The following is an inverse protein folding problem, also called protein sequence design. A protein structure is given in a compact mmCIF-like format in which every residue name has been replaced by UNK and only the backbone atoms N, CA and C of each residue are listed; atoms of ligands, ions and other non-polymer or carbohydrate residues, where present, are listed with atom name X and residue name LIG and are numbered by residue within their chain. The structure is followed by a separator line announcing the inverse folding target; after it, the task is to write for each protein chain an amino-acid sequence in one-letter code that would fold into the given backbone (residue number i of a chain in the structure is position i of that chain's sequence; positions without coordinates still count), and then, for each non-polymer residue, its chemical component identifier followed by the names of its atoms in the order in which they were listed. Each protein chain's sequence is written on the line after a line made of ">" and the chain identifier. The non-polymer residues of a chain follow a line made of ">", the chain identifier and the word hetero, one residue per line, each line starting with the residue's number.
data_IF_281359819126
#
_entry.id   IF_281359819126
#
_cell.length_a   1.000
_cell.length_b   1.000
_cell.length_c   1.000
_cell.angle_alpha   90.00
_cell.angle_beta   90.00
_cell.angle_gamma   90.00
#
_symmetry.space_group_name_H-M   'P 1'
#
loop_
_entity.id
_entity.type
_entity.pdbx_description
1 polymer ?
#
# COMPACT_ATOMS: atom_id res chain seq x y z
N UNK A 1 18.95 -31.97 -3.22
CA UNK A 1 19.49 -30.39 -2.59
C UNK A 1 19.83 -30.04 -1.29
N UNK A 2 21.02 -29.44 -0.86
CA UNK A 2 21.33 -29.02 0.21
C UNK A 2 20.47 -27.89 0.55
N UNK A 3 19.95 -28.33 2.30
CA UNK A 3 18.77 -27.22 2.29
C UNK A 3 19.58 -25.79 2.79
N UNK A 4 18.95 -24.72 2.35
CA UNK A 4 19.53 -23.90 2.64
C UNK A 4 18.56 -22.96 3.76
N UNK A 5 19.01 -22.74 4.79
CA UNK A 5 18.97 -21.95 5.95
C UNK A 5 19.00 -20.70 6.15
N UNK A 6 17.75 -19.77 6.56
CA UNK A 6 17.73 -18.94 7.38
C UNK A 6 18.94 -18.57 8.10
N UNK A 7 19.90 -17.51 7.88
CA UNK A 7 21.05 -17.82 9.23
C UNK A 7 20.86 -16.40 9.93
N UNK A 8 20.14 -15.39 9.39
CA UNK A 8 19.84 -14.23 9.75
C UNK A 8 18.67 -13.26 9.62
N UNK A 9 17.95 -12.92 10.43
CA UNK A 9 17.07 -11.62 9.53
C UNK A 9 16.63 -10.38 10.87
N UNK A 10 18.07 -9.57 10.38
CA UNK A 10 17.66 -7.75 11.03
C UNK A 10 17.28 -6.72 10.79
N UNK A 11 16.37 -5.87 11.54
CA UNK A 11 15.41 -4.80 11.39
C UNK A 11 16.30 -3.83 11.29
N UNK A 12 16.04 -2.43 10.85
CA UNK A 12 16.51 -1.21 10.60
C UNK A 12 15.97 0.11 10.64
N UNK A 13 15.21 0.52 11.78
CA UNK A 13 14.52 1.72 11.45
C UNK A 13 15.16 3.09 10.59
N UNK A 14 14.91 3.19 9.49
CA UNK A 14 14.94 4.57 8.62
C UNK A 14 13.95 5.64 8.67
N UNK A 15 14.11 6.97 8.62
CA UNK A 15 13.80 8.31 8.79
C UNK A 15 13.85 8.86 7.86
N UNK A 16 12.94 9.01 6.52
CA UNK A 16 13.14 9.79 5.56
C UNK A 16 12.27 10.77 5.48
N UNK A 17 12.95 12.30 4.80
CA UNK A 17 11.95 13.33 4.91
C UNK A 17 11.16 13.35 3.79
N UNK A 18 9.94 13.71 3.98
CA UNK A 18 8.85 13.54 2.27
C UNK A 18 9.29 15.12 2.02
N UNK A 19 8.74 15.24 0.42
CA UNK A 19 8.98 16.35 -0.17
C UNK A 19 8.43 17.63 0.44
N UNK A 20 6.81 17.46 1.11
CA UNK A 20 6.02 18.61 2.13
C UNK A 20 5.16 17.63 3.06
N UNK A 21 4.72 18.49 3.94
CA UNK A 21 3.50 17.81 5.13
C UNK A 21 2.61 17.10 4.25
N UNK A 22 2.19 15.79 4.43
CA UNK A 22 1.09 15.34 3.60
C UNK A 22 -0.01 14.73 5.07
N UNK A 23 -1.02 15.50 4.79
CA UNK A 23 -2.22 16.19 5.69
C UNK A 23 -3.13 14.69 5.22
N UNK A 24 -3.37 14.01 6.66
CA UNK A 24 -4.05 12.98 6.67
C UNK A 24 -5.35 13.37 7.76
N UNK A 25 -6.67 12.55 7.48
CA UNK A 25 -7.45 13.52 8.27
C UNK A 25 -7.13 12.71 9.77
N UNK A 26 -6.44 11.90 10.21
CA UNK A 26 -5.93 11.47 11.43
C UNK A 26 -4.49 12.13 11.90
N UNK A 27 -3.60 12.79 10.92
CA UNK A 27 -2.53 12.97 11.02
C UNK A 27 -1.92 13.55 10.32
N UNK A 28 -0.60 14.23 10.13
CA UNK A 28 0.07 15.25 9.39
C UNK A 28 1.49 14.75 9.33
N UNK A 29 1.81 14.19 8.35
CA UNK A 29 3.08 13.32 8.11
C UNK A 29 4.12 14.67 7.83
N UNK A 30 5.37 14.84 8.46
CA UNK A 30 6.45 15.44 8.16
C UNK A 30 7.61 14.32 7.67
N UNK A 31 7.44 13.46 7.78
CA UNK A 31 8.60 12.07 7.38
C UNK A 31 7.88 11.14 7.24
N UNK A 32 8.91 9.96 6.61
CA UNK A 32 8.18 8.54 6.59
C UNK A 32 9.27 7.61 7.07
N UNK A 33 8.54 6.54 7.97
CA UNK A 33 9.67 6.03 8.64
C UNK A 33 9.34 4.50 8.24
N UNK A 34 10.41 3.95 7.73
CA UNK A 34 10.58 2.53 7.09
C UNK A 34 10.87 1.60 8.16
N UNK A 35 10.72 0.51 8.08
CA UNK A 35 11.80 -0.58 8.66
C UNK A 35 12.02 -1.84 7.66
N UNK A 36 13.33 -1.44 7.41
CA UNK A 36 14.23 -2.72 6.22
C UNK A 36 14.56 -3.93 7.06
N UNK A 37 14.34 -4.87 6.45
CA UNK A 37 14.94 -5.87 6.72
C UNK A 37 15.53 -6.26 6.15
N UNK A 38 16.43 -6.93 6.40
CA UNK A 38 17.74 -7.69 5.56
C UNK A 38 17.75 -9.54 5.90
N UNK A 39 17.50 -10.20 5.15
CA UNK A 39 17.48 -11.54 5.65
C UNK A 39 18.36 -12.40 4.96
N UNK A 40 19.69 -12.76 5.82
CA UNK A 40 20.58 -13.70 5.14
C UNK A 40 20.57 -15.31 5.04
N UNK A 41 20.54 -15.88 3.95
CA UNK A 41 20.16 -17.68 4.01
C UNK A 41 21.87 -17.82 3.87
N UNK A 42 22.35 -19.45 3.81
CA UNK A 42 23.35 -20.12 3.98
C UNK A 42 24.11 -20.20 2.40
N UNK A 43 23.48 -20.11 1.30
CA UNK A 43 24.32 -19.25 0.39
C UNK A 43 24.71 -18.30 -0.53
N UNK A 44 25.08 -17.53 0.87
CA UNK A 44 25.30 -16.21 0.66
C UNK A 44 23.75 -15.06 -0.06
N UNK A 45 23.05 -15.89 -0.21
CA UNK A 45 21.88 -14.58 -0.71
C UNK A 45 21.56 -13.74 0.48
N UNK A 46 21.12 -12.38 0.12
CA UNK A 46 20.35 -11.80 0.96
C UNK A 46 19.62 -11.35 0.05
N UNK A 47 18.32 -11.67 1.02
CA UNK A 47 16.79 -10.81 0.85
C UNK A 47 16.41 -9.48 1.50
N UNK A 48 15.99 -8.55 0.70
CA UNK A 48 15.32 -7.04 0.96
C UNK A 48 13.97 -6.76 1.28
N UNK A 49 13.22 -6.83 2.28
CA UNK A 49 12.06 -6.10 2.46
C UNK A 49 11.86 -5.09 3.36
N UNK A 50 10.52 -4.45 3.33
CA UNK A 50 10.02 -3.30 4.00
C UNK A 50 8.86 -3.78 4.67
N UNK A 51 8.71 -3.28 5.59
CA UNK A 51 7.35 -3.25 6.61
C UNK A 51 7.56 -1.60 6.99
N UNK A 52 6.31 -0.94 6.62
CA UNK A 52 5.76 0.35 6.79
C UNK A 52 4.75 1.05 7.33
N UNK A 53 4.48 1.63 7.91
CA UNK A 53 3.17 2.50 8.59
C UNK A 53 3.18 4.09 8.26
N UNK A 54 1.95 4.25 8.44
CA UNK A 54 1.51 5.62 8.71
C UNK A 54 1.52 6.51 9.86
N UNK A 55 2.48 7.53 10.20
CA UNK A 55 1.77 8.31 11.34
C UNK A 55 2.10 7.69 12.69
N UNK A 56 3.54 6.86 12.57
CA UNK A 56 3.08 5.83 13.66
C UNK A 56 1.91 4.90 14.45
N UNK A 57 1.06 5.03 15.34
CA UNK A 57 0.42 4.61 15.68
C UNK A 57 -1.43 5.10 15.11
N UNK A 58 -1.38 6.25 14.66
CA UNK A 58 -2.08 7.32 14.37
C UNK A 58 -3.03 6.43 12.70
N UNK A 59 -2.73 5.32 12.18
CA UNK A 59 -3.05 5.07 11.24
C UNK A 59 -3.74 3.38 11.67
N UNK A 60 -2.91 2.64 12.11
CA UNK A 60 -2.56 1.50 12.67
C UNK A 60 -2.26 0.94 14.13
N UNK A 61 -2.61 -0.60 14.90
CA UNK A 61 -1.97 -0.63 15.46
C UNK A 61 -1.00 -1.29 15.84
N UNK A 62 0.11 -0.87 14.43
CA UNK A 62 1.74 -1.42 14.16
C UNK A 62 2.33 0.05 14.18
N UNK A 63 3.15 0.48 14.74
CA UNK A 63 4.42 1.38 14.48
C UNK A 63 5.60 0.71 14.19
N UNK A 64 6.71 1.56 13.69
CA UNK A 64 8.27 1.39 13.25
C UNK A 64 8.65 0.38 14.48
N UNK A 65 8.49 0.93 15.94
CA UNK A 65 9.38 0.11 16.95
C UNK A 65 8.85 -0.68 17.43
N UNK A 66 7.52 -0.85 16.98
CA UNK A 66 6.52 -2.47 17.75
C UNK A 66 7.02 -3.45 16.67
N UNK A 67 7.03 -2.59 15.04
CA UNK A 67 7.43 -3.76 14.24
C UNK A 67 8.65 -4.51 14.66
N UNK A 68 9.66 -3.23 14.77
CA UNK A 68 10.90 -3.92 15.03
C UNK A 68 11.21 -5.12 15.94
N UNK A 69 10.82 -4.63 17.27
CA UNK A 69 10.49 -5.03 18.71
C UNK A 69 9.72 -6.48 18.44
N UNK A 70 8.86 -6.64 17.46
CA UNK A 70 8.12 -7.76 17.39
C UNK A 70 9.03 -9.13 16.18
N UNK A 71 9.52 -8.32 15.12
CA UNK A 71 10.46 -9.02 14.31
C UNK A 71 11.76 -9.29 15.24
N UNK A 72 12.68 -9.05 15.75
CA UNK A 72 13.77 -8.85 16.33
C UNK A 72 13.29 -9.92 18.07
N UNK A 73 12.47 -9.56 18.95
CA UNK A 73 12.25 -10.67 19.66
C UNK A 73 11.40 -11.81 19.42
N UNK A 74 10.63 -12.12 18.28
CA UNK A 74 9.70 -12.95 18.15
C UNK A 74 9.36 -13.85 16.36
N UNK A 75 9.57 -13.26 15.75
CA UNK A 75 9.27 -13.61 14.66
C UNK A 75 11.05 -14.23 14.09
N UNK A 76 11.84 -13.34 14.25
CA UNK A 76 13.14 -13.71 13.56
C UNK A 76 13.59 -15.14 14.12
N UNK A 77 13.97 -15.14 15.98
CA UNK A 77 13.96 -16.11 16.45
C UNK A 77 13.06 -17.91 15.42
N UNK A 78 11.95 -17.69 15.42
CA UNK A 78 11.19 -18.58 14.89
C UNK A 78 11.59 -18.95 13.30
N UNK A 79 12.28 -18.39 12.70
CA UNK A 79 12.28 -18.54 11.38
C UNK A 79 14.06 -18.92 11.31
N UNK A 80 15.02 -18.58 11.78
CA UNK A 80 16.62 -18.78 12.05
C UNK A 80 16.70 -20.36 12.12
N UNK A 81 16.91 -20.95 11.06
CA UNK A 81 17.31 -22.75 10.99
C UNK A 81 16.43 -22.97 10.39
N UNK A 82 14.97 -22.20 9.83
CA UNK A 82 14.13 -22.78 8.66
C UNK A 82 14.75 -22.90 7.57
N UNK A 83 14.48 -23.88 6.34
CA UNK A 83 14.92 -23.65 5.35
C UNK A 83 14.62 -22.55 4.41
N UNK A 84 14.83 -21.91 3.74
CA UNK A 84 14.64 -20.38 3.07
C UNK A 84 13.98 -20.59 1.74
N UNK A 85 13.89 -21.88 1.32
CA UNK A 85 13.51 -22.38 -0.23
C UNK A 85 11.59 -22.19 0.06
N UNK A 86 11.18 -22.26 1.56
CA UNK A 86 9.79 -22.65 1.34
C UNK A 86 9.22 -21.81 2.57
N UNK A 87 8.98 -20.99 1.64
CA UNK A 87 8.14 -19.35 1.97
C UNK A 87 6.98 -19.86 2.46
N UNK A 88 6.20 -20.51 1.92
CA UNK A 88 4.82 -21.12 2.92
C UNK A 88 4.96 -21.51 4.24
N UNK A 89 5.92 -22.87 4.38
CA UNK A 89 6.25 -23.41 5.46
C UNK A 89 6.89 -22.23 6.54
N UNK A 90 7.56 -21.39 6.56
CA UNK A 90 8.15 -20.09 6.89
C UNK A 90 6.71 -19.02 7.72
N UNK A 91 6.01 -18.81 6.54
CA UNK A 91 5.26 -17.85 7.09
C UNK A 91 4.01 -18.17 7.45
N UNK A 92 3.37 -19.81 7.39
CA UNK A 92 2.45 -20.36 8.27
C UNK A 92 3.22 -20.84 9.66
N UNK A 93 4.51 -20.91 9.81
CA UNK A 93 5.44 -21.14 11.09
C UNK A 93 5.06 -19.74 11.61
N UNK A 94 4.77 -18.75 11.20
CA UNK A 94 5.12 -17.33 11.70
C UNK A 94 3.34 -17.35 12.04
N UNK A 95 2.65 -17.53 11.55
CA UNK A 95 0.98 -17.62 11.82
C UNK A 95 0.28 -17.89 12.85
N UNK A 96 1.05 -19.25 13.37
CA UNK A 96 1.27 -19.95 14.74
C UNK A 96 1.40 -19.32 15.89
N UNK A 97 2.72 -18.69 15.55
CA UNK A 97 3.20 -18.13 16.75
C UNK A 97 2.76 -16.58 17.23
N UNK A 98 2.49 -15.91 16.11
CA UNK A 98 1.87 -14.87 16.31
C UNK A 98 0.55 -14.13 15.19
N UNK A 99 -0.46 -13.50 16.21
CA UNK A 99 -1.65 -13.50 15.80
C UNK A 99 -1.61 -11.33 15.42
N UNK A 100 -2.33 -11.22 14.66
CA UNK A 100 -1.77 -10.05 13.79
C UNK A 100 -0.65 -9.83 13.31
N UNK A 101 0.43 -8.55 13.75
CA UNK A 101 1.55 -8.14 12.87
C UNK A 101 1.78 -8.61 11.71
N UNK A 102 0.54 -8.20 10.69
CA UNK A 102 0.40 -7.89 9.56
C UNK A 102 1.52 -7.27 8.67
N UNK A 103 1.84 -6.23 9.45
CA UNK A 103 2.90 -5.30 8.43
C UNK A 103 4.22 -6.35 8.75
N UNK A 104 4.32 -6.14 9.90
CA UNK A 104 5.91 -7.22 10.26
C UNK A 104 5.71 -8.52 9.24
N UNK A 105 4.99 -9.34 8.77
CA UNK A 105 5.05 -10.55 8.29
C UNK A 105 5.08 -10.04 7.07
N UNK A 106 4.21 -8.65 6.14
CA UNK A 106 4.49 -8.08 4.93
C UNK A 106 5.90 -7.87 4.61
N UNK A 107 6.56 -7.49 5.98
CA UNK A 107 8.27 -7.30 5.29
C UNK A 107 9.09 -8.68 5.43
N UNK A 108 8.57 -9.48 6.22
CA UNK A 108 9.31 -10.90 6.09
C UNK A 108 8.94 -11.81 4.62
N UNK A 109 7.96 -11.29 4.75
CA UNK A 109 7.38 -12.58 3.17
C UNK A 109 8.06 -11.53 1.88
N UNK A 110 8.18 -9.98 1.87
CA UNK A 110 9.08 -9.72 0.60
C UNK A 110 10.14 -9.74 0.75
N UNK A 111 11.17 -9.79 2.12
CA UNK A 111 12.59 -10.74 2.20
C UNK A 111 12.98 -12.22 1.48
N UNK A 112 11.80 -12.71 2.03
CA UNK A 112 12.15 -14.01 1.36
C UNK A 112 11.88 -14.37 0.02
N UNK A 113 10.82 -13.84 -0.76
CA UNK A 113 10.39 -13.81 -1.89
C UNK A 113 11.83 -13.00 -2.77
N UNK A 114 12.44 -11.77 -2.46
CA UNK A 114 13.17 -11.30 -2.70
C UNK A 114 14.71 -12.13 -2.89
N UNK A 115 14.73 -13.03 -1.72
CA UNK A 115 15.96 -14.14 -1.76
C UNK A 115 15.57 -15.55 -2.53
N UNK A 116 14.54 -15.64 -2.96
CA UNK A 116 13.93 -16.80 -3.79
C UNK A 116 13.99 -16.18 -5.29
N UNK A 117 13.88 -15.00 -4.94
CA UNK A 117 14.15 -14.51 -6.73
C UNK A 117 15.44 -14.62 -7.30
N UNK A 118 16.00 -13.96 -6.13
CA UNK A 118 17.99 -14.02 -6.83
C UNK A 118 18.31 -15.38 -6.62
N UNK A 119 17.81 -16.02 -5.87
CA UNK A 119 18.25 -17.59 -6.31
C UNK A 119 17.85 -18.31 -7.13
N UNK A 120 16.48 -17.88 -8.22
CA UNK A 120 16.49 -18.91 -9.09
C UNK A 120 16.73 -17.75 -10.26
N UNK A 121 17.15 -16.38 -10.22
CA UNK A 121 17.18 -15.88 -11.57
C UNK A 121 15.94 -15.40 -11.70
N UNK A 122 14.92 -15.24 -11.28
CA UNK A 122 13.70 -14.34 -11.52
C UNK A 122 13.04 -13.49 -10.91
N UNK A 123 12.14 -12.87 -11.82
CA UNK A 123 11.13 -11.56 -10.84
C UNK A 123 10.39 -12.09 -9.32
N UNK A 124 10.46 -11.26 -8.51
CA UNK A 124 9.20 -12.19 -7.79
C UNK A 124 7.60 -12.19 -8.48
N UNK A 125 7.35 -11.22 -9.07
CA UNK A 125 6.54 -11.61 -9.95
C UNK A 125 6.03 -12.92 -11.00
N UNK A 126 7.31 -13.80 -11.28
CA UNK A 126 7.16 -14.92 -11.52
C UNK A 126 7.11 -15.81 -10.86
N UNK A 127 7.84 -15.53 -9.65
CA UNK A 127 7.51 -16.90 -8.55
C UNK A 127 6.02 -16.46 -8.45
N UNK A 128 5.26 -15.25 -8.66
CA UNK A 128 3.62 -15.36 -7.73
C UNK A 128 2.85 -16.26 -9.21
N UNK A 129 3.41 -16.78 -10.20
CA UNK A 129 2.67 -17.05 -11.25
C UNK A 129 2.69 -16.73 -12.28
N UNK A 130 3.55 -15.45 -12.62
CA UNK A 130 3.99 -14.56 -13.97
C UNK A 130 3.16 -12.95 -13.91
N UNK A 131 3.93 -12.62 -14.78
CA UNK A 131 3.26 -10.83 -14.92
C UNK A 131 2.23 -11.28 -15.98
N UNK A 132 1.37 -10.07 -15.91
CA UNK A 132 0.49 -9.94 -17.31
C UNK A 132 0.60 -9.04 -17.66
N UNK A 133 1.08 -7.79 -17.10
CA UNK A 133 1.58 -6.34 -17.63
C UNK A 133 3.33 -6.12 -17.24
N UNK A 134 3.39 -5.32 -17.79
CA UNK A 134 4.92 -4.61 -17.42
C UNK A 134 4.99 -3.68 -16.76
N UNK A 135 3.96 -2.67 -16.42
CA UNK A 135 3.58 -1.21 -15.95
C UNK A 135 2.24 -1.51 -15.09
N UNK A 136 2.12 -0.19 -14.03
CA UNK A 136 1.28 0.10 -13.22
C UNK A 136 0.69 1.42 -13.59
N UNK A 137 -0.53 1.78 -13.43
CA UNK A 137 -1.05 3.03 -13.57
C UNK A 137 -1.10 3.65 -12.26
N UNK A 138 -0.60 4.46 -11.79
CA UNK A 138 -0.05 5.18 -10.68
C UNK A 138 -0.74 6.71 -10.40
N UNK A 139 -1.98 6.92 -9.72
CA UNK A 139 -2.67 7.99 -9.11
C UNK A 139 -1.76 8.50 -7.84
N UNK A 140 -2.32 9.83 -7.73
CA UNK A 140 -1.22 11.29 -7.10
C UNK A 140 -2.07 11.46 -6.14
N UNK A 141 -1.62 11.58 -5.11
CA UNK A 141 -2.23 12.12 -3.95
C UNK A 141 -2.35 13.54 -3.62
N UNK A 142 -3.47 14.18 -3.52
CA UNK A 142 -3.47 15.77 -3.26
C UNK A 142 -3.95 16.04 -2.21
N UNK A 143 -3.09 16.65 -1.20
CA UNK A 143 -3.07 16.90 0.35
C UNK A 143 -2.30 17.73 0.94
N UNK A 144 -2.35 18.84 0.52
CA UNK A 144 -1.59 20.37 0.79
C UNK A 144 -2.45 21.09 1.75
N UNK A 145 -4.08 20.78 1.49
CA UNK A 145 -4.68 21.34 2.29
C UNK A 145 -5.43 22.80 1.62
N UNK A 146 -4.80 23.36 0.62
CA UNK A 146 -5.02 24.13 0.13
C UNK A 146 -5.75 23.86 -1.67
N UNK A 147 -7.27 24.38 -2.32
CA UNK A 147 -7.57 23.95 -3.09
C UNK A 147 -6.84 25.02 -4.19
N UNK A 148 -5.90 25.88 -4.12
CA UNK A 148 -5.55 26.49 -5.47
C UNK A 148 -4.65 25.62 -5.69
N UNK A 149 -3.60 25.55 -4.59
CA UNK A 149 -2.01 24.61 -4.54
C UNK A 149 -2.62 23.31 -5.30
N UNK A 150 -3.43 22.79 -4.70
CA UNK A 150 -4.27 21.33 -5.19
C UNK A 150 -4.57 21.08 -7.01
N UNK A 151 -4.96 22.46 -6.93
CA UNK A 151 -5.13 22.11 -8.90
C UNK A 151 -3.56 22.35 -9.29
N UNK A 152 -3.23 23.33 -9.05
CA UNK A 152 -1.82 23.48 -9.49
C UNK A 152 -0.81 22.11 -9.66
N UNK A 153 -0.80 21.46 -8.68
CA UNK A 153 -0.20 20.42 -8.98
C UNK A 153 -0.72 19.48 -9.36
N UNK A 154 -1.99 19.05 -9.59
CA UNK A 154 -2.89 18.13 -10.36
C UNK A 154 -2.40 18.63 -12.29
N UNK A 155 -2.36 19.90 -12.27
CA UNK A 155 -2.02 20.16 -13.76
C UNK A 155 -0.41 20.45 -13.91
N UNK A 156 0.20 20.35 -13.23
CA UNK A 156 1.97 19.81 -13.29
C UNK A 156 1.90 18.57 -13.46
N UNK A 157 1.04 17.82 -12.84
CA UNK A 157 1.71 15.96 -12.92
C UNK A 157 0.58 15.76 -14.15
N UNK A 158 -0.36 16.36 -14.42
CA UNK A 158 -0.93 15.95 -15.84
C UNK A 158 -0.05 16.68 -16.82
N UNK A 159 0.55 17.30 -16.98
CA UNK A 159 1.74 18.57 -18.06
C UNK A 159 2.59 17.24 -18.51
N UNK A 160 3.58 16.85 -17.11
CA UNK A 160 4.27 16.16 -16.99
C UNK A 160 4.23 14.62 -17.77
N UNK A 161 2.84 14.29 -17.79
CA UNK A 161 2.62 13.10 -17.98
C UNK A 161 3.51 11.63 -16.71
N UNK A 162 2.84 12.76 -15.48
CA UNK A 162 3.25 11.97 -14.37
C UNK A 162 1.99 10.88 -14.10
N UNK A 163 0.83 11.93 -13.82
CA UNK A 163 0.17 11.48 -13.13
C UNK A 163 -1.47 11.83 -13.87
N UNK A 164 -2.67 10.91 -13.97
CA UNK A 164 -4.09 11.79 -14.58
C UNK A 164 -4.99 10.79 -13.25
N UNK A 165 -4.72 10.44 -12.42
CA UNK A 165 -5.67 9.67 -11.77
C UNK A 165 -5.46 10.73 -10.38
N UNK A 166 -6.10 11.53 -9.46
CA UNK A 166 -5.84 11.91 -8.52
C UNK A 166 -6.92 11.65 -6.84
N UNK A 167 -6.16 11.31 -6.28
CA UNK A 167 -6.64 10.86 -4.83
C UNK A 167 -6.67 11.95 -3.95
N UNK A 168 -7.85 12.73 -3.61
CA UNK A 168 -7.82 13.52 -2.55
C UNK A 168 -8.63 13.17 -1.34
N UNK A 169 -7.76 14.03 -0.18
CA UNK A 169 -7.66 13.30 1.34
C UNK A 169 -8.86 14.61 1.89
N UNK A 170 -9.47 14.15 2.36
CA UNK A 170 -10.55 15.08 2.86
C UNK A 170 -11.42 14.34 4.22
N UNK A 171 -11.64 14.78 5.49
CA UNK A 171 -12.31 14.76 6.59
C UNK A 171 -12.25 15.34 7.63
N UNK A 172 -10.84 15.91 7.60
CA UNK A 172 -10.17 16.81 8.53
C UNK A 172 -10.91 18.19 8.66
N UNK A 173 -11.46 18.65 7.65
CA UNK A 173 -12.81 20.19 7.91
C UNK A 173 -14.14 19.83 8.08
N UNK A 174 -14.92 20.84 7.95
CA UNK A 174 -16.29 20.65 8.21
C UNK A 174 -16.49 19.86 6.75
N UNK A 175 -17.82 18.84 6.90
CA UNK A 175 -18.21 18.45 5.73
C UNK A 175 -18.54 19.63 4.22
N UNK A 176 -19.04 20.55 4.21
CA UNK A 176 -19.22 21.58 3.56
C UNK A 176 -17.95 21.90 2.76
N UNK A 177 -16.74 22.73 3.58
CA UNK A 177 -15.64 22.91 3.21
C UNK A 177 -15.28 21.70 2.37
N UNK A 178 -15.08 19.94 2.65
CA UNK A 178 -14.50 19.41 1.64
C UNK A 178 -14.94 19.09 0.56
N UNK A 179 -16.40 18.88 0.49
CA UNK A 179 -17.48 18.83 -0.59
C UNK A 179 -17.00 20.15 -1.47
N UNK A 180 -16.77 21.43 -0.94
CA UNK A 180 -16.39 22.55 -2.19
C UNK A 180 -14.89 22.79 -2.55
N UNK A 181 -14.27 22.11 -1.42
CA UNK A 181 -12.96 21.81 -2.21
C UNK A 181 -13.05 20.43 -3.36
N UNK A 182 -13.41 19.36 -2.69
CA UNK A 182 -13.17 18.27 -3.97
C UNK A 182 -14.29 18.98 -5.36
N UNK A 183 -15.08 19.50 -5.50
CA UNK A 183 -16.17 19.94 -6.38
C UNK A 183 -15.10 21.17 -7.06
N UNK A 184 -14.41 21.57 -6.77
CA UNK A 184 -14.02 22.92 -7.12
C UNK A 184 -12.31 22.24 -8.32
N UNK A 185 -11.69 21.46 -7.48
CA UNK A 185 -10.73 20.29 -8.16
C UNK A 185 -11.51 19.38 -9.44
N UNK A 186 -12.32 18.49 -8.90
CA UNK A 186 -13.04 17.70 -10.38
C UNK A 186 -13.39 18.97 -11.32
N UNK A 187 -13.95 19.89 -11.03
CA UNK A 187 -14.35 20.95 -12.11
C UNK A 187 -13.57 21.60 -12.71
N UNK A 188 -11.94 21.88 -12.65
CA UNK A 188 -11.13 22.59 -12.86
C UNK A 188 -10.44 21.45 -13.30
N UNK A 189 -10.05 20.10 -13.58
CA UNK A 189 -9.53 19.02 -14.21
C UNK A 189 -10.60 18.55 -15.28
N UNK A 190 -11.47 18.70 -15.44
CA UNK A 190 -12.79 17.84 -16.04
C UNK A 190 -12.62 16.69 -16.44
N UNK A 191 -12.62 16.31 -17.98
CA UNK A 191 -12.68 15.21 -18.42
C UNK A 191 -10.96 14.70 -17.96
N UNK A 192 -10.10 15.46 -17.95
CA UNK A 192 -8.44 15.08 -18.37
C UNK A 192 -7.66 14.50 -17.12
N UNK A 193 -8.76 14.01 -16.10
CA UNK A 193 -8.14 13.02 -15.10
C UNK A 193 -9.38 12.98 -14.13
N UNK A 194 -9.30 11.45 -14.13
CA UNK A 194 -10.00 10.77 -12.82
C UNK A 194 -9.81 11.59 -11.27
N UNK A 195 -11.04 11.80 -10.49
CA UNK A 195 -10.85 12.45 -8.98
C UNK A 195 -11.57 11.58 -8.41
N UNK A 196 -10.41 11.40 -7.10
CA UNK A 196 -11.53 10.35 -6.12
C UNK A 196 -11.36 10.92 -4.43
N UNK A 197 -11.74 10.45 -3.83
CA UNK A 197 -11.63 10.85 -2.59
C UNK A 197 -11.08 9.33 -1.50
N UNK A 198 -10.71 9.93 -0.21
CA UNK A 198 -10.11 9.09 0.93
C UNK A 198 -10.97 9.95 2.31
N UNK A 199 -11.46 9.22 3.08
CA UNK A 199 -12.02 9.76 4.05
C UNK A 199 -11.47 9.92 5.48
N UNK A 200 -10.61 8.67 5.12
CA UNK A 200 -10.03 7.69 6.30
C UNK A 200 -10.53 7.40 7.46
N UNK A 201 -12.12 7.15 7.51
CA UNK A 201 -13.50 7.06 8.38
C UNK A 201 -13.56 7.81 9.04
N UNK A 202 -13.15 9.26 8.85
CA UNK A 202 -13.90 10.53 9.36
C UNK A 202 -15.19 10.99 9.35
N UNK A 203 -16.07 10.44 8.41
CA UNK A 203 -17.06 10.72 8.71
C UNK A 203 -17.94 10.07 9.48
N UNK A 204 -19.25 10.19 10.42
CA UNK A 204 -20.25 9.39 10.73
C UNK A 204 -21.24 9.09 9.36
N UNK A 205 -21.79 8.36 9.89
CA UNK A 205 -23.05 7.58 8.30
C UNK A 205 -24.33 8.77 8.12
N UNK A 206 -24.27 10.02 9.41
CA UNK A 206 -25.28 11.41 8.49
C UNK A 206 -24.49 11.97 7.77
N UNK A 207 -23.11 12.18 7.76
CA UNK A 207 -22.28 13.06 7.30
C UNK A 207 -22.24 12.02 5.47
N UNK A 208 -22.08 11.14 5.93
CA UNK A 208 -21.37 10.17 4.77
C UNK A 208 -22.60 9.82 3.71
N UNK A 209 -24.00 9.87 4.46
CA UNK A 209 -24.79 9.82 3.33
C UNK A 209 -24.94 11.18 2.52
N UNK A 210 -24.73 12.41 2.70
CA UNK A 210 -24.85 13.46 2.26
C UNK A 210 -23.64 13.27 1.40
N UNK A 211 -22.63 13.54 1.69
CA UNK A 211 -21.41 13.48 1.22
C UNK A 211 -20.97 12.58 0.29
N UNK A 212 -21.80 11.38 -0.03
CA UNK A 212 -21.31 10.45 -1.14
C UNK A 212 -21.93 11.03 -1.69
N UNK A 213 -23.69 11.62 -1.70
CA UNK A 213 -24.85 11.95 -2.85
C UNK A 213 -24.21 13.16 -3.70
N UNK A 214 -23.14 14.05 -2.94
CA UNK A 214 -22.83 15.04 -3.51
C UNK A 214 -21.54 15.35 -4.57
N UNK A 215 -20.80 14.23 -3.70
CA UNK A 215 -19.67 13.62 -4.68
C UNK A 215 -20.04 13.16 -6.09
N UNK A 216 -20.81 11.72 -5.59
CA UNK A 216 -21.14 11.40 -7.01
C UNK A 216 -21.46 11.92 -7.93
N UNK A 217 -22.92 12.99 -7.58
CA UNK A 217 -23.40 14.20 -8.73
C UNK A 217 -23.07 15.02 -9.00
N UNK A 218 -21.14 15.45 -8.83
CA UNK A 218 -20.19 15.93 -9.19
C UNK A 218 -18.94 15.14 -9.91
N UNK A 219 -19.56 13.92 -10.12
CA UNK A 219 -18.30 13.54 -11.39
C UNK A 219 -17.19 12.79 -10.28
N UNK A 220 -17.51 12.86 -9.00
CA UNK A 220 -16.23 12.16 -8.56
C UNK A 220 -16.49 10.29 -8.78
N UNK A 221 -15.39 9.87 -8.84
CA UNK A 221 -15.56 8.21 -9.44
C UNK A 221 -15.45 7.46 -8.00
N UNK A 222 -14.86 7.66 -7.13
CA UNK A 222 -14.27 7.06 -5.97
C UNK A 222 -14.54 7.33 -4.66
N UNK A 223 -15.26 6.90 -3.82
CA UNK A 223 -15.15 7.35 -2.35
C UNK A 223 -14.56 6.20 -1.59
N UNK A 224 -13.58 6.06 -1.12
CA UNK A 224 -12.53 5.40 -0.20
C UNK A 224 -12.96 5.82 1.40
N UNK A 225 -13.15 4.69 2.17
CA UNK A 225 -13.79 4.45 3.65
C UNK A 225 -14.19 5.97 4.31
N UNK A 226 -15.93 6.03 3.85
CA UNK A 226 -16.16 7.12 3.82
C UNK A 226 -16.40 7.24 5.77
N UNK A 227 -16.36 6.02 6.31
CA UNK A 227 -17.03 5.70 8.02
C UNK A 227 -16.15 4.71 8.38
N UNK A 228 -16.35 5.14 9.69
CA UNK A 228 -15.31 3.87 10.34
C UNK A 228 -15.92 2.27 10.64
N UNK A 229 -14.96 1.88 10.24
CA UNK A 229 -14.18 0.02 9.79
C UNK A 229 -15.86 -0.68 10.83
N UNK A 230 -16.16 -0.70 11.76
CA UNK A 230 -16.73 -0.69 13.22
C UNK A 230 -18.31 -0.38 12.80
N UNK A 231 -18.53 0.51 12.07
CA UNK A 231 -19.91 0.75 11.20
C UNK A 231 -20.15 -0.12 10.34
N UNK A 232 -20.28 -1.59 10.32
CA UNK A 232 -20.38 -2.72 9.02
C UNK A 232 -22.01 -2.18 8.67
N UNK A 233 -22.92 -2.46 9.43
CA UNK A 233 -24.38 -2.20 8.68
C UNK A 233 -24.71 -0.67 8.01
N UNK A 234 -23.77 0.57 8.54
CA UNK A 234 -23.68 1.80 7.63
C UNK A 234 -22.74 1.33 6.50
N UNK A 235 -21.59 0.78 6.01
CA UNK A 235 -20.92 0.38 4.93
C UNK A 235 -21.57 0.15 3.54
N UNK A 236 -22.58 -1.29 4.13
CA UNK A 236 -23.42 -1.74 3.53
C UNK A 236 -24.74 -0.66 2.69
N UNK A 237 -25.01 0.24 4.29
CA UNK A 237 -26.08 0.83 3.63
C UNK A 237 -25.73 2.26 2.61
N UNK A 238 -24.64 2.34 2.80
CA UNK A 238 -23.91 3.54 1.95
C UNK A 238 -23.19 2.77 0.63
N UNK A 239 -23.03 1.52 0.73
CA UNK A 239 -22.82 0.88 -1.01
C UNK A 239 -23.75 1.10 -1.54
N UNK A 240 -24.88 0.49 -0.91
CA UNK A 240 -26.72 0.60 -1.84
C UNK A 240 -27.22 1.79 -2.19
N UNK A 241 -26.93 3.11 -1.54
CA UNK A 241 -27.24 4.08 -1.97
C UNK A 241 -26.52 5.58 -2.79
N UNK A 242 -24.50 5.27 -2.51
CA UNK A 242 -24.10 5.82 -2.82
C UNK A 242 -24.17 5.69 -4.66
N UNK A 243 -24.13 6.87 -5.23
CA UNK A 243 -23.98 6.83 -6.46
C UNK A 243 -22.79 6.68 -7.30
N UNK A 244 -21.80 7.05 -6.43
CA UNK A 244 -20.43 7.03 -6.60
C UNK A 244 -19.82 5.22 -5.98
N UNK A 245 -19.11 4.41 -6.62
CA UNK A 245 -18.65 3.10 -5.88
C UNK A 245 -18.40 3.63 -4.90
N UNK A 246 -18.27 2.65 -3.88
CA UNK A 246 -17.28 2.87 -2.19
C UNK A 246 -16.27 1.82 -2.37
N UNK A 247 -14.79 1.96 -2.23
CA UNK A 247 -13.70 1.47 -1.67
C UNK A 247 -13.61 1.14 -0.48
N UNK A 248 -13.45 -0.37 0.46
CA UNK A 248 -12.65 -0.69 1.56
C UNK A 248 -11.57 -0.80 1.68
N UNK A 249 -10.51 0.19 2.82
CA UNK A 249 -9.32 -0.05 2.72
C UNK A 249 -9.24 -0.42 4.10
N UNK A 250 -9.38 0.61 5.51
CA UNK A 250 -9.02 0.26 6.60
C UNK A 250 -10.30 -0.84 7.08
N UNK A 251 -11.27 -1.06 6.57
CA UNK A 251 -12.13 -2.42 6.58
C UNK A 251 -11.44 -3.87 6.60
N UNK A 252 -10.29 -3.61 5.79
CA UNK A 252 -9.54 -5.03 5.45
C UNK A 252 -7.96 -4.75 6.43
N UNK A 253 -7.88 -5.35 7.27
CA UNK A 253 -6.89 -5.72 8.09
C UNK A 253 -6.86 -7.23 7.86
N UNK A 254 -7.22 -8.23 7.60
CA UNK A 254 -6.71 -9.48 7.36
C UNK A 254 -7.62 -10.10 5.49
N UNK A 255 -7.48 -11.28 5.79
CA UNK A 255 -8.19 -11.94 4.24
C UNK A 255 -9.14 -12.22 4.55
N UNK A 256 -9.70 -12.60 6.04
CA UNK A 256 -10.81 -12.85 6.67
C UNK A 256 -11.88 -11.92 6.51
N UNK A 257 -11.80 -10.80 6.47
CA UNK A 257 -12.42 -9.38 6.72
C UNK A 257 -12.93 -9.00 5.10
N UNK A 258 -11.52 -9.87 4.02
CA UNK A 258 -12.25 -9.12 2.76
C UNK A 258 -13.42 -10.49 2.61
N UNK A 259 -13.25 -11.83 2.37
CA UNK A 259 -14.03 -12.40 2.70
C UNK A 259 -15.81 -11.67 3.63
N UNK A 260 -15.50 -11.39 4.27
CA UNK A 260 -16.63 -11.15 5.68
C UNK A 260 -17.30 -9.79 5.06
N UNK A 261 -16.35 -8.92 3.98
CA UNK A 261 -16.90 -7.53 3.48
C UNK A 261 -17.70 -8.18 2.06
N UNK A 262 -17.14 -8.75 1.19
CA UNK A 262 -17.81 -9.29 -0.08
C UNK A 262 -19.08 -10.20 0.14
N UNK A 263 -19.13 -10.88 1.33
CA UNK A 263 -20.02 -11.58 1.99
C UNK A 263 -21.21 -10.60 2.25
N UNK A 264 -21.41 -9.70 2.98
CA UNK A 264 -21.86 -8.73 3.44
C UNK A 264 -22.36 -7.66 1.99
N UNK A 265 -21.61 -7.22 1.30
CA UNK A 265 -21.67 -6.26 -0.04
C UNK A 265 -21.52 -5.07 0.93
N UNK A 266 -20.51 -4.88 1.17
CA UNK A 266 -20.19 -3.71 2.18
C UNK A 266 -20.00 -2.27 1.07
N UNK A 267 -18.54 -3.24 0.15
CA UNK A 267 -18.29 -2.44 -0.57
C UNK A 267 -18.22 -2.94 -1.82
N UNK A 268 -17.80 -2.12 -3.17
CA UNK A 268 -17.51 -2.32 -4.89
C UNK A 268 -16.49 -2.62 -4.99
N UNK A 269 -15.41 -1.86 -4.36
CA UNK A 269 -13.57 -2.39 -4.34
C UNK A 269 -13.23 -2.39 -3.07
N UNK A 270 -12.12 -2.85 -3.73
CA UNK A 270 -10.96 -3.66 -2.51
C UNK A 270 -9.70 -2.67 -2.84
N UNK A 271 -9.44 -2.04 -1.45
CA UNK A 271 -7.84 -1.56 -1.36
C UNK A 271 -6.84 -3.19 -1.29
N UNK A 272 -5.99 -3.36 -1.95
CA UNK A 272 -5.21 -4.07 -2.24
C UNK A 272 -4.06 -3.91 -1.03
N UNK A 273 -3.67 -3.83 0.27
CA UNK A 273 -2.74 -3.89 0.61
C UNK A 273 -1.54 -4.76 1.35
N UNK A 274 -0.40 -5.01 0.72
CA UNK A 274 0.58 -5.87 1.43
C UNK A 274 0.60 -6.27 2.88
N UNK A 275 0.94 -5.03 3.43
CA UNK A 275 1.48 -4.09 4.88
C UNK A 275 -0.30 -5.00 5.62
N UNK A 276 -1.23 -4.49 5.28
CA UNK A 276 -2.82 -5.29 5.81
C UNK A 276 -2.71 -6.35 5.75
N UNK A 277 -2.59 -6.93 4.95
CA UNK A 277 -2.82 -8.27 4.82
C UNK A 277 -1.86 -9.57 5.14
N UNK A 278 -0.44 -9.05 5.61
CA UNK A 278 0.73 -9.62 5.79
C UNK A 278 1.30 -10.22 4.52
N UNK A 279 1.71 -9.57 3.58
CA UNK A 279 2.40 -9.92 2.74
C UNK A 279 2.00 -10.21 1.52
N UNK A 280 2.48 -10.18 0.13
CA UNK A 280 2.21 -10.30 -1.40
C UNK A 280 1.59 -11.67 -1.33
N UNK A 281 1.54 -12.81 -0.70
CA UNK A 281 0.45 -14.29 -0.84
C UNK A 281 -0.73 -13.83 -0.22
N UNK A 282 -0.60 -13.35 0.83
CA UNK A 282 -1.68 -12.67 1.30
C UNK A 282 -2.33 -11.77 0.55
N UNK A 283 -2.10 -10.97 0.04
CA UNK A 283 -3.21 -9.81 -0.12
C UNK A 283 -3.80 -10.43 -1.86
N UNK A 284 -2.81 -11.63 -2.37
CA UNK A 284 -3.22 -12.20 -3.49
C UNK A 284 -4.50 -13.35 -3.37
N UNK A 285 -4.73 -13.26 -1.65
CA UNK A 285 -5.72 -14.43 -1.57
C UNK A 285 -7.13 -13.34 -1.20
N UNK A 286 -6.50 -12.58 -0.55
CA UNK A 286 -7.62 -11.36 -1.09
C UNK A 286 -8.58 -10.64 -1.82
N UNK A 287 -7.14 -10.49 -2.70
CA UNK A 287 -7.77 -10.40 -4.21
C UNK A 287 -8.55 -11.51 -5.24
N UNK A 288 -7.78 -12.99 -4.76
CA UNK A 288 -8.97 -13.59 -5.23
C UNK A 288 -10.56 -14.12 -4.75
N UNK A 289 -11.04 -13.55 -3.29
CA UNK A 289 -12.21 -13.61 -2.74
C UNK A 289 -12.71 -12.59 -3.57
N UNK A 290 -12.56 -10.77 -3.74
CA UNK A 290 -12.81 -10.00 -4.52
C UNK A 290 -12.97 -10.26 -5.76
N UNK A 291 -12.75 -11.17 -6.74
CA UNK A 291 -12.64 -11.52 -7.91
C UNK A 291 -13.45 -12.64 -8.16
N UNK A 292 -13.89 -13.69 -7.21
CA UNK A 292 -14.70 -14.17 -7.23
C UNK A 292 -16.12 -13.77 -6.60
N UNK A 293 -15.95 -12.74 -5.71
CA UNK A 293 -17.26 -11.95 -5.79
C UNK A 293 -17.58 -10.77 -6.42
N UNK A 294 -17.13 -10.86 -7.42
CA UNK A 294 -17.17 -9.61 -8.29
C UNK A 294 -16.76 -8.23 -8.12
N UNK A 295 -16.09 -7.90 -6.96
CA UNK A 295 -15.67 -6.70 -6.55
C UNK A 295 -14.14 -6.24 -7.12
N UNK A 296 -14.04 -4.93 -7.67
CA UNK A 296 -13.03 -4.56 -8.49
C UNK A 296 -12.06 -4.26 -7.07
N UNK A 297 -10.57 -4.45 -8.03
CA UNK A 297 -9.38 -4.10 -7.55
C UNK A 297 -8.76 -2.89 -7.41
N UNK A 298 -8.37 -2.43 -6.14
CA UNK A 298 -7.34 -1.10 -6.22
C UNK A 298 -5.91 -2.00 -5.57
N UNK A 299 -4.61 -1.22 -6.44
CA UNK A 299 -3.64 -1.35 -5.91
C UNK A 299 -3.18 -0.41 -4.75
N UNK A 300 -3.39 -0.34 -3.50
CA UNK A 300 -3.13 0.30 -2.25
C UNK A 300 -1.38 0.33 -1.92
N UNK A 301 -1.19 1.69 -1.00
CA UNK A 301 0.00 2.20 -0.55
C UNK A 301 -0.42 1.84 1.08
N UNK A 302 0.91 1.76 1.92
CA UNK A 302 0.94 2.55 3.06
C UNK A 302 1.99 3.61 3.23
N UNK A 303 2.42 3.79 2.12
CA UNK A 303 3.44 4.90 1.49
C UNK A 303 4.37 4.49 1.62
N UNK A 304 4.62 2.63 1.37
CA UNK A 304 6.24 2.50 1.51
C UNK A 304 7.19 2.87 0.52
N UNK A 305 8.35 2.78 1.10
CA UNK A 305 9.56 3.12 0.09
C UNK A 305 10.14 2.39 -0.95
N UNK A 306 10.60 2.51 -1.42
CA UNK A 306 11.08 1.82 -3.29
C UNK A 306 11.41 -0.07 -2.96
N UNK A 307 11.35 -0.53 -1.54
CA UNK A 307 11.73 -1.50 -1.63
C UNK A 307 9.75 -2.31 -1.55
N UNK A 308 9.11 -1.87 -0.60
CA UNK A 308 7.69 -2.26 -0.49
C UNK A 308 6.75 -1.95 -1.28
N UNK A 309 6.99 -0.71 -2.29
CA UNK A 309 6.37 -0.52 -3.88
C UNK A 309 6.73 -1.40 -4.22
N UNK A 310 7.93 -2.17 -4.57
CA UNK A 310 8.25 -3.47 -5.59
C UNK A 310 7.71 -4.21 -5.34
N UNK A 311 7.92 -4.77 -4.17
CA UNK A 311 7.02 -5.94 -3.52
C UNK A 311 5.37 -5.51 -3.84
N UNK A 312 4.91 -5.00 -3.55
CA UNK A 312 3.38 -4.61 -3.86
C UNK A 312 3.09 -4.84 -5.41
N UNK A 313 4.03 -3.76 -6.38
CA UNK A 313 4.03 -3.88 -7.29
C UNK A 313 4.14 -5.28 -8.47
N UNK A 314 5.38 -6.10 -8.30
CA UNK A 314 5.45 -7.27 -8.96
C UNK A 314 3.88 -8.23 -8.20
N UNK A 315 3.60 -7.85 -6.88
CA UNK A 315 1.99 -8.99 -6.81
C UNK A 315 1.24 -8.46 -7.62
N UNK A 316 0.83 -7.06 -8.01
CA UNK A 316 -0.31 -6.57 -8.63
C UNK A 316 0.50 -6.96 -10.20
N UNK A 317 1.03 -6.95 -10.42
CA UNK A 317 1.35 -7.54 -12.01
C UNK A 317 1.21 -8.43 -12.47
N UNK A 318 0.77 -9.56 -11.03
CA UNK A 318 -0.10 -11.06 -11.70
C UNK A 318 -1.49 -10.72 -11.62
N UNK A 319 -2.27 -9.83 -11.02
CA UNK A 319 -3.66 -9.58 -11.04
C UNK A 319 -4.02 -9.31 -12.73
N UNK A 320 -5.29 -10.46 -12.92
CA UNK A 320 -5.54 -10.04 -13.98
C UNK A 320 -6.48 -8.62 -14.62
N UNK A 321 -7.16 -7.90 -13.57
CA UNK A 321 -7.20 -6.67 -13.99
C UNK A 321 -7.17 -5.75 -12.89
N UNK A 322 -6.93 -4.65 -12.55
CA UNK A 322 -6.92 -3.21 -11.43
C UNK A 322 -7.72 -2.35 -11.84
N UNK A 323 -8.86 -2.49 -12.12
CA UNK A 323 -9.90 -2.02 -12.68
C UNK A 323 -9.83 -0.17 -12.13
N UNK A 324 -9.47 -0.29 -11.16
CA UNK A 324 -9.10 1.48 -9.86
C UNK A 324 -7.42 1.36 -9.71
N UNK A 325 -6.63 1.16 -11.09
CA UNK A 325 -5.46 1.10 -11.07
C UNK A 325 -4.61 1.06 -9.42
N UNK A 326 -3.66 2.03 -9.75
CA UNK A 326 -3.06 2.13 -7.95
C UNK A 326 -2.52 3.36 -7.51
N UNK A 327 -2.14 3.25 -6.42
CA UNK A 327 -1.62 4.59 -5.41
C UNK A 327 0.10 4.33 -5.30
N UNK A 328 0.60 3.38 -5.69
CA UNK A 328 2.06 3.25 -5.74
C UNK A 328 3.40 4.46 -5.93
N UNK A 329 2.57 5.65 -5.22
CA UNK A 329 3.68 6.49 -5.58
C UNK A 329 4.38 6.89 -4.22
N UNK A 330 4.39 5.85 -3.34
CA UNK A 330 5.34 6.30 -1.91
C UNK A 330 7.02 6.57 -2.26
N UNK A 331 7.30 5.94 -3.28
CA UNK A 331 8.74 6.88 -3.23
C UNK A 331 8.66 7.86 -3.80
N UNK A 332 7.91 8.48 -4.32
CA UNK A 332 7.64 9.86 -5.52
C UNK A 332 7.52 10.78 -4.16
N UNK A 333 6.84 10.61 -2.74
CA UNK A 333 6.39 11.41 -1.95
C UNK A 333 8.07 11.69 -0.87
N UNK A 334 9.35 10.58 -0.75
CA UNK A 334 10.10 10.55 -0.08
C UNK A 334 11.49 11.69 -0.92
N UNK A 335 11.93 12.56 0.17
CA UNK A 335 12.94 13.30 -1.29
C UNK A 335 14.41 12.42 -0.97
N UNK A 336 14.14 11.48 -0.53
CA UNK A 336 15.61 10.76 -0.10
C UNK A 336 14.97 8.93 -0.66
N UNK A 337 16.34 8.27 -0.66
CA UNK A 337 15.68 6.78 -1.71
C UNK A 337 17.11 6.13 -0.26
N UNK A 338 16.75 5.06 -0.32
CA UNK A 338 17.68 4.04 -0.06
C UNK A 338 17.99 3.10 -0.67
N UNK A 339 17.59 2.86 -2.44
CA UNK A 339 18.35 2.66 -3.80
C UNK A 339 18.77 3.36 -4.57
N UNK A 340 19.96 1.88 -4.39
CA UNK A 340 20.77 2.91 -5.93
C UNK A 340 20.60 3.03 -6.94
N UNK A 341 19.36 2.56 -7.63
CA UNK A 341 18.50 2.96 -8.79
C UNK A 341 16.77 3.35 -8.26
N UNK A 342 16.67 4.87 -8.72
CA UNK A 342 15.27 5.54 -8.35
C UNK A 342 14.23 4.22 -9.34
N UNK A 343 13.28 4.51 -8.93
CA UNK A 343 11.80 3.50 -9.26
C UNK A 343 11.45 4.50 -10.78
N UNK A 344 11.14 4.02 -11.95
CA UNK A 344 10.82 4.23 -12.94
C UNK A 344 9.35 4.73 -13.29
N UNK A 345 9.13 6.24 -13.14
CA UNK A 345 7.81 6.71 -13.46
C UNK A 345 7.61 7.44 -14.85
N UNK A 346 6.90 7.19 -15.86
CA UNK A 346 6.25 7.67 -16.75
C UNK A 346 5.12 7.90 -17.35
N UNK A 347 4.27 8.59 -18.23
CA UNK A 347 3.43 7.90 -18.98
C UNK A 347 2.65 7.87 -18.17
N UNK A 348 2.37 7.90 -16.62
CA UNK A 348 1.28 7.52 -15.79
C UNK A 348 1.52 6.64 -15.28
N UNK A 349 2.42 5.67 -15.23
CA UNK A 349 2.69 4.76 -14.97
C UNK A 349 4.10 4.49 -13.96
N UNK A 350 3.76 3.09 -13.12
CA UNK A 350 5.23 2.66 -12.65
C UNK A 350 5.58 1.46 -13.89
N UNK A 351 6.91 1.53 -14.15
CA UNK A 351 7.63 0.49 -14.75
C UNK A 351 8.54 -0.21 -14.14
N UNK A 352 8.49 -1.75 -14.04
CA UNK A 352 8.79 -2.68 -13.18
C UNK A 352 10.21 -3.36 -14.03
N UNK A 353 11.14 -3.80 -13.30
CA UNK A 353 12.19 -4.61 -14.35
C UNK A 353 11.72 -5.84 -14.22
N UNK A 354 13.00 -6.75 -15.00
CA UNK A 354 12.25 -7.96 -15.59
C UNK A 354 13.61 -8.34 -14.79
N UNK A 355 14.38 -7.96 -13.53
CA UNK A 355 15.82 -8.45 -12.97
C UNK A 355 15.15 -9.06 -12.13
N UNK A 356 15.88 -10.28 -11.41
CA UNK A 356 15.70 -11.24 -10.45
C UNK A 356 15.28 -10.56 -8.87
N UNK A 357 14.60 -11.53 -8.51
CA UNK A 357 14.17 -10.56 -6.91
C UNK A 357 13.46 -9.59 -7.25
N UNK A 358 13.17 -8.55 -6.45
CA UNK A 358 12.87 -7.18 -6.17
C UNK A 358 13.10 -6.21 -7.27
N UNK A 359 14.49 -6.63 -7.64
CA UNK A 359 14.91 -5.82 -8.63
C UNK A 359 15.43 -4.83 -8.49
N UNK A 360 15.70 -4.59 -7.12
CA UNK A 360 16.52 -4.04 -6.48
C UNK A 360 17.96 -3.88 -5.79
N UNK A 361 18.83 -2.80 -5.42
CA UNK A 361 20.16 -2.67 -4.42
C UNK A 361 19.83 -1.91 -3.70
N UNK A 362 20.25 -2.19 -2.16
CA UNK A 362 20.42 -0.72 -1.14
C UNK A 362 21.51 0.00 -1.48
N UNK A 363 21.46 1.17 -1.43
CA UNK A 363 22.26 1.70 -1.26
C UNK A 363 22.74 1.81 0.49
N UNK A 364 23.78 1.85 0.81
CA UNK A 364 24.34 1.32 1.93
C UNK A 364 24.84 2.60 2.76
N UNK A 365 25.25 3.97 1.69
CA UNK A 365 25.30 4.74 2.57
C UNK A 365 24.39 5.80 2.57
N UNK A 366 23.55 6.17 2.08
CA UNK A 366 22.17 6.64 2.57
C UNK A 366 21.53 5.48 3.66
N UNK A 367 21.52 4.23 3.42
CA UNK A 367 20.80 3.77 4.45
C UNK A 367 21.55 3.85 5.67
N UNK A 368 22.79 3.73 5.59
CA UNK A 368 23.36 4.56 6.74
C UNK A 368 23.17 5.57 7.48
N UNK A 369 22.95 6.28 6.30
CA UNK A 369 22.66 8.09 7.54
C UNK A 369 21.50 8.23 7.63
N UNK A 370 20.73 7.65 6.94
CA UNK A 370 18.92 7.79 7.24
C UNK A 370 18.85 6.77 8.49
N UNK A 371 19.24 5.49 8.87
CA UNK A 371 19.22 4.79 10.17
C UNK A 371 19.02 5.25 11.04
N UNK A 372 17.88 4.86 12.11
CA UNK A 372 17.47 5.79 13.24
C UNK A 372 18.52 4.82 14.94
N UNK A 373 19.12 5.63 15.21
CA UNK A 373 20.19 4.90 16.28
C UNK A 373 19.30 5.01 17.42
#
# INVERSE_FOLDING_TARGET
>A
MQRILIENLTTIIVDLPTIRPHKLAMHTMQRQTLVILRLRCSDGIEGIGEATTIGGLAYGYESPESIKANIDAHLAPALVGMDANNINAAMQRLDKIAKGNTFAKSGIESALLDAQGKRLGLPVSELLGGRVRDSLEVAWTLASGDTARDIAEAEQMLEARRHRIFKLKIGANPLEQDLKHVVAIKKALGERASVRVDVNQYWDESQAIRGCQVLGDNGIDLIEQPISRVNRSGQIRLNQRSPAPIMADESIESVEDAFSLAADGAASVFALKIAKNGGPRAVLRTAQIAEAAGIALYGGTMLEGSVGTLASAHTFLTLKQLTWDTELFGPLLLTEDIVTEALQYRDFHLHIPRTPGLGLTLDEERLARFRRH
#
